data_IF_627871922019
#
_entry.id   IF_627871922019
#
_cell.length_a   1.000
_cell.length_b   1.000
_cell.length_c   1.000
_cell.angle_alpha   90.00
_cell.angle_beta   90.00
_cell.angle_gamma   90.00
#
_symmetry.space_group_name_H-M   'P 1'
#
loop_
_entity.id
_entity.type
_entity.pdbx_description
1 polymer ?
#
# COMPACT_ATOMS: atom_id res chain seq x y z
N UNK A 1 -24.77 -5.91 27.82
CA UNK A 1 -23.46 -4.80 27.82
C UNK A 1 -23.09 -5.02 26.37
N UNK A 2 -23.64 -3.79 25.41
CA UNK A 2 -22.78 -3.61 24.07
C UNK A 2 -21.35 -3.69 24.20
N UNK A 3 -21.05 -4.69 23.35
CA UNK A 3 -19.60 -4.94 22.88
C UNK A 3 -18.95 -3.98 21.79
N UNK A 4 -18.79 -2.84 21.97
CA UNK A 4 -18.36 -1.40 21.54
C UNK A 4 -16.87 -1.60 21.11
N UNK A 5 -16.41 -1.16 19.85
CA UNK A 5 -14.55 -1.33 19.63
C UNK A 5 -14.48 -0.16 19.10
N UNK A 6 -13.33 0.74 19.23
CA UNK A 6 -12.94 1.06 18.56
C UNK A 6 -11.59 1.28 17.55
N UNK A 7 -11.62 2.20 16.53
CA UNK A 7 -10.57 2.65 15.59
C UNK A 7 -10.06 3.89 15.37
N UNK A 8 -9.64 4.26 14.25
CA UNK A 8 -9.15 5.71 14.09
C UNK A 8 -10.58 6.58 13.69
N UNK A 9 -11.55 6.32 13.21
CA UNK A 9 -13.17 6.81 12.36
C UNK A 9 -13.64 6.98 13.30
N UNK A 10 -13.87 5.71 14.81
CA UNK A 10 -14.89 5.95 16.24
C UNK A 10 -14.74 4.54 16.71
N UNK A 11 -15.88 4.38 16.98
CA UNK A 11 -16.32 3.20 17.71
C UNK A 11 -17.91 2.85 16.96
N UNK A 12 -17.51 1.71 16.96
CA UNK A 12 -18.69 0.69 16.03
C UNK A 12 -19.15 -0.71 17.18
N UNK A 13 -20.49 -1.03 16.97
CA UNK A 13 -20.50 -2.48 17.71
C UNK A 13 -19.32 -3.53 16.82
N UNK A 14 -18.79 -4.44 18.18
CA UNK A 14 -17.68 -5.54 17.62
C UNK A 14 -18.00 -6.23 16.03
N UNK A 15 -20.03 -6.55 16.04
CA UNK A 15 -20.27 -7.23 14.91
C UNK A 15 -20.20 -6.05 13.15
N UNK A 16 -20.17 -4.86 13.39
CA UNK A 16 -19.78 -4.14 12.55
C UNK A 16 -18.10 -3.81 12.55
N UNK A 17 -17.40 -3.55 13.52
CA UNK A 17 -16.53 -3.56 13.51
C UNK A 17 -15.44 -4.65 12.98
N UNK A 18 -15.74 -5.61 12.87
CA UNK A 18 -15.08 -6.94 12.10
C UNK A 18 -15.16 -6.55 10.76
N UNK A 19 -16.27 -6.13 10.10
CA UNK A 19 -16.78 -6.41 8.69
C UNK A 19 -15.76 -4.82 8.42
N UNK A 20 -15.65 -3.78 9.17
CA UNK A 20 -15.22 -3.11 8.80
C UNK A 20 -14.12 -2.67 8.97
N UNK A 21 -13.28 -3.03 9.59
CA UNK A 21 -11.72 -3.18 9.52
C UNK A 21 -11.09 -4.23 8.48
N UNK A 22 -11.51 -5.16 8.32
CA UNK A 22 -11.71 -5.93 6.67
C UNK A 22 -11.75 -5.04 5.63
N UNK A 23 -12.60 -4.38 5.27
CA UNK A 23 -12.89 -3.42 4.36
C UNK A 23 -11.54 -2.28 3.91
N UNK A 24 -11.45 -2.14 5.01
CA UNK A 24 -10.33 -1.13 5.53
C UNK A 24 -8.47 -1.95 5.29
N UNK A 25 -8.40 -2.88 6.08
CA UNK A 25 -7.39 -3.45 5.49
C UNK A 25 -7.13 -4.27 4.21
N UNK A 26 -8.39 -4.19 3.91
CA UNK A 26 -7.87 -4.45 2.22
C UNK A 26 -7.62 -3.48 1.33
N UNK A 27 -8.24 -1.85 1.43
CA UNK A 27 -7.98 -1.13 1.24
C UNK A 27 -6.65 -0.61 1.04
N UNK A 28 -5.87 -0.60 2.84
CA UNK A 28 -4.60 -0.74 3.20
C UNK A 28 -3.71 -1.40 2.74
N UNK A 29 -3.67 -2.36 2.38
CA UNK A 29 -2.91 -3.41 1.92
C UNK A 29 -2.42 -3.41 0.51
N UNK A 30 -3.77 -2.82 -0.22
CA UNK A 30 -3.60 -3.37 -1.59
C UNK A 30 -4.17 -1.88 -2.49
N UNK A 31 -4.10 -0.59 -2.19
CA UNK A 31 -4.21 0.69 -2.51
C UNK A 31 -4.65 1.40 -3.88
N UNK A 32 -3.59 0.69 -4.89
CA UNK A 32 -3.64 0.24 -6.48
C UNK A 32 -4.19 -0.92 -7.10
N UNK A 33 -3.43 -1.74 -6.39
CA UNK A 33 -3.40 -3.21 -7.25
C UNK A 33 -4.80 -3.69 -7.06
N UNK A 34 -6.26 -3.39 -6.25
CA UNK A 34 -7.17 -3.79 -5.91
C UNK A 34 -8.40 -3.78 -7.03
N UNK A 35 -8.75 -5.14 -7.48
CA UNK A 35 -9.91 -5.29 -8.13
C UNK A 35 -11.03 -4.92 -7.38
N UNK A 36 -11.33 -4.44 -6.17
CA UNK A 36 -12.03 -4.11 -5.35
C UNK A 36 -11.74 -3.14 -4.48
N UNK A 37 -12.71 -2.17 -3.82
CA UNK A 37 -12.37 -0.76 -3.17
C UNK A 37 -13.39 -1.03 -1.98
N UNK A 38 -12.86 -0.29 -1.31
CA UNK A 38 -14.19 -0.39 -0.12
C UNK A 38 -15.47 0.63 -0.39
N UNK A 39 -16.58 0.40 -0.16
CA UNK A 39 -17.71 1.32 -0.25
C UNK A 39 -17.33 2.61 0.58
N UNK A 40 -17.37 3.77 -0.07
CA UNK A 40 -16.97 4.85 0.77
C UNK A 40 -18.96 5.65 0.59
N UNK A 41 -19.41 5.43 -0.32
CA UNK A 41 -20.62 6.31 -0.42
C UNK A 41 -21.89 5.46 0.52
N UNK A 42 -21.52 4.64 1.22
CA UNK A 42 -22.77 3.97 2.30
C UNK A 42 -22.19 3.95 3.45
N UNK A 43 -22.69 3.77 4.59
CA UNK A 43 -22.21 3.49 5.98
C UNK A 43 -21.63 2.25 6.41
N UNK A 44 -21.78 1.14 5.02
CA UNK A 44 -21.87 -0.29 5.82
C UNK A 44 -20.06 -0.64 4.95
N UNK A 45 -20.10 -1.65 5.69
CA UNK A 45 -18.37 -2.35 5.28
C UNK A 45 -18.44 -3.36 4.17
N UNK A 46 -18.33 -2.73 3.03
CA UNK A 46 -18.39 -4.09 1.39
C UNK A 46 -17.81 -3.48 1.31
N UNK A 47 -16.74 -4.30 0.26
CA UNK A 47 -15.74 -4.42 -0.90
C UNK A 47 -16.73 -4.49 -2.01
N UNK A 48 -16.75 -3.65 -3.30
CA UNK A 48 -17.05 -3.28 -4.34
C UNK A 48 -16.01 -3.74 -5.66
N UNK A 49 -16.71 -4.14 -6.75
CA UNK A 49 -16.02 -4.45 -7.71
C UNK A 49 -15.70 -3.20 -8.22
N UNK A 50 -14.58 -2.59 -9.02
CA UNK A 50 -14.07 -1.38 -9.41
C UNK A 50 -15.48 -1.18 -10.47
N UNK A 51 -16.37 -1.72 -11.22
CA UNK A 51 -17.58 -1.32 -12.07
C UNK A 51 -18.39 -1.13 -11.24
N UNK A 52 -18.39 -1.34 -9.93
CA UNK A 52 -19.64 -1.24 -8.94
C UNK A 52 -20.98 -2.42 -9.14
N UNK A 53 -20.68 -3.11 -10.04
CA UNK A 53 -21.59 -4.15 -10.06
C UNK A 53 -21.98 -5.64 -9.08
N UNK A 54 -20.97 -5.27 -8.41
CA UNK A 54 -21.13 -6.20 -7.02
C UNK A 54 -20.54 -5.99 -5.76
N UNK A 55 -20.99 -6.19 -4.95
CA UNK A 55 -20.70 -5.96 -3.27
C UNK A 55 -20.48 -7.52 -2.94
N UNK A 56 -19.41 -7.44 -2.03
CA UNK A 56 -18.49 -8.93 -1.53
C UNK A 56 -18.61 -7.94 0.42
N UNK A 57 -18.93 -8.88 0.99
CA UNK A 57 -18.94 -9.21 2.32
C UNK A 57 -17.83 -9.68 2.90
N UNK A 58 -16.42 -8.46 3.25
CA UNK A 58 -15.32 -8.91 3.53
C UNK A 58 -15.29 -9.68 5.21
N UNK A 59 -16.21 -10.89 5.08
CA UNK A 59 -16.05 -11.68 6.90
C UNK A 59 -14.97 -12.71 6.58
N UNK A 60 -14.17 -12.48 7.56
CA UNK A 60 -12.87 -13.65 7.54
C UNK A 60 -13.45 -14.50 8.22
N UNK A 61 -14.47 -14.37 9.62
CA UNK A 61 -14.86 -16.27 10.07
C UNK A 61 -16.00 -16.96 9.03
N UNK A 62 -16.45 -16.50 8.05
CA UNK A 62 -17.18 -17.14 7.11
C UNK A 62 -16.53 -17.37 6.23
N UNK A 63 -16.36 -18.91 5.65
CA UNK A 63 -15.20 -19.35 4.79
C UNK A 63 -16.06 -19.16 3.15
N UNK A 64 -16.52 -19.22 3.26
CA UNK A 64 -17.39 -18.58 1.67
C UNK A 64 -17.03 -17.56 1.43
N UNK A 65 -17.26 -16.46 2.02
CA UNK A 65 -17.71 -14.87 1.96
C UNK A 65 -15.76 -14.91 1.66
N UNK A 66 -15.23 -15.01 2.92
CA UNK A 66 -13.12 -15.24 2.42
C UNK A 66 -12.82 -15.85 1.42
N UNK A 67 -13.21 -17.10 0.67
CA UNK A 67 -13.03 -17.67 -0.44
C UNK A 67 -13.47 -16.59 -1.86
N UNK A 68 -14.93 -15.69 -1.72
CA UNK A 68 -15.24 -15.06 -2.53
C UNK A 68 -13.99 -13.50 -2.84
N UNK A 69 -13.71 -13.21 -1.63
CA UNK A 69 -12.52 -12.02 -1.59
C UNK A 69 -11.59 -12.68 -2.14
N UNK A 70 -10.85 -13.52 -1.65
CA UNK A 70 -9.69 -13.95 -1.79
C UNK A 70 -9.12 -14.13 -3.25
N UNK A 71 -10.97 -14.73 -4.35
CA UNK A 71 -10.62 -14.95 -5.79
C UNK A 71 -9.72 -13.85 -6.14
N UNK A 72 -9.57 -12.47 -5.71
CA UNK A 72 -9.41 -11.58 -6.22
C UNK A 72 -7.67 -11.41 -5.38
N UNK A 73 -7.35 -11.80 -4.70
CA UNK A 73 -5.82 -11.77 -3.97
C UNK A 73 -5.00 -13.13 -4.41
N UNK A 74 -3.84 -13.12 -4.90
CA UNK A 74 -3.17 -14.47 -4.84
C UNK A 74 -2.72 -15.07 -3.20
N UNK A 75 -2.05 -15.83 -3.30
CA UNK A 75 -2.16 -16.88 -2.04
C UNK A 75 -1.49 -15.97 -0.72
N UNK A 76 -0.64 -15.35 -0.77
CA UNK A 76 0.27 -14.57 0.27
C UNK A 76 -0.46 -13.13 0.36
N UNK A 77 -1.33 -12.59 -0.55
CA UNK A 77 -1.89 -11.31 -0.31
C UNK A 77 -3.36 -11.92 -0.03
N UNK A 78 -4.26 -12.81 0.06
CA UNK A 78 -5.20 -13.19 0.70
C UNK A 78 -4.52 -13.57 2.44
N UNK A 79 -3.44 -14.41 2.45
CA UNK A 79 -2.87 -14.13 3.61
C UNK A 79 -3.12 -13.17 4.71
N UNK A 80 -1.91 -12.61 4.38
CA UNK A 80 -1.82 -11.11 4.56
C UNK A 80 -2.96 -10.19 4.80
N UNK A 81 -4.00 -10.29 3.83
CA UNK A 81 -5.30 -9.71 4.38
C UNK A 81 -5.83 -10.06 5.91
N UNK A 82 -6.13 -12.06 5.75
CA UNK A 82 -6.86 -12.60 6.69
C UNK A 82 -6.42 -12.16 7.72
N UNK A 83 -4.48 -11.71 8.20
CA UNK A 83 -3.86 -11.76 9.08
C UNK A 83 -4.45 -10.24 9.53
N UNK A 84 -4.44 -9.47 8.60
CA UNK A 84 -4.81 -7.72 9.18
C UNK A 84 -6.01 -7.94 9.57
N UNK A 85 -7.33 -8.50 9.46
CA UNK A 85 -8.44 -8.94 9.88
C UNK A 85 -8.34 -9.24 11.42
N UNK A 86 -7.86 -10.47 11.41
CA UNK A 86 -7.85 -11.01 12.79
C UNK A 86 -7.06 -10.20 13.58
N UNK A 87 -5.78 -9.68 13.71
CA UNK A 87 -5.14 -8.60 14.13
C UNK A 87 -6.20 -7.68 14.81
N UNK A 88 -6.90 -7.30 13.97
CA UNK A 88 -8.26 -6.31 14.36
C UNK A 88 -8.73 -6.37 15.25
N UNK A 89 -9.40 -7.88 14.80
CA UNK A 89 -10.71 -8.15 15.59
C UNK A 89 -10.13 -8.53 17.21
N UNK A 90 -8.54 -9.50 16.87
CA UNK A 90 -7.98 -9.42 18.78
C UNK A 90 -8.01 -8.47 19.20
N UNK A 91 -7.79 -7.46 18.25
CA UNK A 91 -7.70 -5.39 19.18
C UNK A 91 -9.52 -5.04 19.87
N UNK A 92 -10.22 -5.64 18.96
CA UNK A 92 -11.18 -5.26 19.39
C UNK A 92 -12.12 -6.39 20.81
N UNK A 93 -11.20 -7.42 21.00
CA UNK A 93 -11.61 -8.46 21.53
C UNK A 93 -11.22 -7.99 23.06
N UNK A 94 -9.60 -7.69 23.00
CA UNK A 94 -8.80 -6.56 23.97
C UNK A 94 -9.63 -5.75 24.44
N UNK A 95 -9.92 -4.54 23.59
CA UNK A 95 -10.84 -3.44 24.39
C UNK A 95 -12.46 -3.54 24.75
N UNK A 96 -12.75 -4.75 24.14
CA UNK A 96 -14.39 -5.43 25.18
C UNK A 96 -13.86 -5.45 27.00
N UNK A 97 -12.71 -6.49 26.93
CA UNK A 97 -12.16 -7.29 28.17
C UNK A 97 -11.58 -6.37 28.60
N UNK A 98 -10.95 -5.21 28.48
CA UNK A 98 -10.22 -4.11 29.05
C UNK A 98 -11.21 -3.42 29.94
N UNK A 99 -12.38 -2.87 28.84
CA UNK A 99 -13.48 -2.25 29.76
C UNK A 99 -14.23 -2.89 30.88
N UNK A 100 -15.13 -4.12 30.67
CA UNK A 100 -15.26 -4.67 31.70
C UNK A 100 -14.38 -4.97 32.98
N UNK A 101 -13.32 -4.52 33.07
CA UNK A 101 -12.15 -4.96 34.24
C UNK A 101 -11.65 -3.44 34.58
N UNK A 102 -12.52 -2.31 34.06
CA UNK A 102 -11.96 -0.93 34.94
C UNK A 102 -13.26 -0.24 35.51
N UNK A 103 -13.03 -0.25 37.08
CA UNK A 103 -13.27 0.84 38.02
C UNK A 103 -11.76 1.47 37.90
N UNK A 104 -11.14 2.41 37.46
CA UNK A 104 -10.54 3.23 37.78
C UNK A 104 -10.88 5.09 37.99
N UNK A 105 -11.03 5.43 38.56
CA UNK A 105 -10.62 7.15 38.29
C UNK A 105 -9.31 7.54 38.49
N UNK A 106 -9.21 8.25 37.37
CA UNK A 106 -7.80 8.99 37.19
C UNK A 106 -8.55 10.16 36.96
N UNK A 107 -7.35 11.29 36.92
CA UNK A 107 -7.39 12.86 37.47
C UNK A 107 -7.13 13.85 36.25
N UNK A 108 -6.39 12.27 35.26
CA UNK A 108 -6.15 13.05 33.69
C UNK A 108 -6.90 11.68 32.78
N UNK A 109 -7.63 12.29 31.82
CA UNK A 109 -8.48 11.16 30.94
C UNK A 109 -7.56 10.69 29.67
N UNK A 110 -7.22 9.48 30.35
CA UNK A 110 -5.50 8.66 28.94
C UNK A 110 -7.08 8.62 27.29
N UNK A 111 -5.38 8.38 26.57
CA UNK A 111 -5.86 8.32 25.16
C UNK A 111 -6.34 6.93 25.19
N UNK A 112 -7.55 6.41 24.74
CA UNK A 112 -8.09 5.27 24.53
C UNK A 112 -7.75 4.14 23.58
N UNK A 113 -8.00 3.06 24.21
CA UNK A 113 -7.15 1.72 23.73
C UNK A 113 -7.75 2.24 21.61
N UNK A 114 -6.86 1.94 21.07
CA UNK A 114 -7.60 1.39 19.47
C UNK A 114 -6.54 0.83 18.52
N UNK A 115 -7.69 0.44 17.41
CA UNK A 115 -6.84 -0.12 16.31
C UNK A 115 -7.13 1.10 15.18
N UNK A 116 -6.02 1.37 15.26
CA UNK A 116 -5.41 2.53 13.96
C UNK A 116 -5.13 1.91 12.52
N UNK A 117 -5.76 1.07 11.93
CA UNK A 117 -5.63 0.21 10.69
C UNK A 117 -4.71 -1.09 10.39
N UNK A 118 -3.59 -0.74 11.01
CA UNK A 118 -2.43 -1.65 11.30
C UNK A 118 -1.80 -2.41 12.63
N UNK A 119 -1.97 -1.77 13.80
CA UNK A 119 -1.98 -2.18 14.82
C UNK A 119 -3.00 -2.03 15.93
N UNK A 120 -2.74 -2.98 16.89
CA UNK A 120 -3.59 -2.40 18.17
C UNK A 120 -3.27 -1.44 18.85
N UNK A 121 -3.18 -0.15 19.53
CA UNK A 121 -2.17 0.49 20.13
C UNK A 121 -3.37 0.70 21.29
N UNK A 122 -2.30 0.10 22.26
CA UNK A 122 -2.74 0.31 23.96
C UNK A 122 -3.11 1.89 24.35
N UNK A 123 -3.83 1.26 25.85
CA UNK A 123 -4.14 2.75 26.65
C UNK A 123 -2.88 3.24 26.74
N UNK A 124 -2.80 5.15 26.47
CA UNK A 124 -1.71 5.32 27.30
C UNK A 124 -2.17 7.04 28.22
N UNK A 125 -1.43 7.05 28.89
CA UNK A 125 -1.25 8.41 29.88
C UNK A 125 -1.46 9.79 28.89
N UNK A 126 -2.18 10.76 29.67
CA UNK A 126 -1.91 12.23 28.95
C UNK A 126 -0.53 12.52 28.64
N UNK A 127 0.11 12.67 27.32
CA UNK A 127 1.51 13.09 27.14
C UNK A 127 2.51 11.96 26.93
N UNK A 128 1.70 11.17 26.99
CA UNK A 128 3.00 9.88 26.65
C UNK A 128 2.98 9.58 25.42
N UNK A 129 3.74 8.40 24.98
CA UNK A 129 3.77 8.28 23.96
C UNK A 129 3.10 6.41 24.02
N UNK A 130 2.64 6.25 23.35
CA UNK A 130 2.50 4.75 22.84
C UNK A 130 3.25 3.69 21.76
N UNK A 131 3.74 2.89 22.37
CA UNK A 131 4.31 1.62 21.23
C UNK A 131 3.74 0.46 20.61
N UNK A 132 3.84 0.46 19.71
CA UNK A 132 2.84 -0.77 18.76
C UNK A 132 3.54 -1.50 18.02
N UNK A 133 3.41 -2.81 18.05
CA UNK A 133 4.39 -3.58 17.18
C UNK A 133 4.18 -3.70 15.84
N UNK A 134 5.21 -3.67 15.52
CA UNK A 134 4.86 -3.48 13.56
C UNK A 134 4.12 -4.71 13.35
N UNK A 135 3.16 -4.15 12.28
CA UNK A 135 2.46 -5.55 11.65
C UNK A 135 3.19 -6.44 10.96
N UNK A 136 2.95 -7.73 11.05
CA UNK A 136 3.79 -8.83 10.01
C UNK A 136 2.92 -9.30 8.96
N UNK A 137 2.28 -8.27 8.16
CA UNK A 137 0.97 -8.53 7.37
C UNK A 137 1.42 -7.40 6.54
N UNK A 138 2.10 -6.61 6.53
CA UNK A 138 2.74 -5.54 5.39
C UNK A 138 3.85 -5.62 5.12
N UNK A 139 3.78 -5.86 3.79
CA UNK A 139 5.48 -5.85 3.23
C UNK A 139 6.32 -5.40 3.14
N UNK A 140 7.21 -5.95 3.40
CA UNK A 140 8.72 -5.40 3.31
C UNK A 140 8.85 -4.53 4.89
N UNK A 141 8.15 -4.65 5.68
CA UNK A 141 7.90 -4.38 7.14
C UNK A 141 8.86 -5.18 8.11
N UNK A 142 9.96 -4.89 8.66
CA UNK A 142 10.41 -4.99 10.03
C UNK A 142 9.59 -5.96 11.25
N UNK A 143 9.30 -6.95 11.53
CA UNK A 143 8.22 -7.31 12.59
C UNK A 143 8.84 -7.30 13.73
N UNK A 144 9.83 -7.02 13.97
CA UNK A 144 10.94 -6.90 15.20
C UNK A 144 10.87 -5.95 16.06
N UNK A 145 10.55 -4.44 15.07
CA UNK A 145 10.48 -3.02 15.45
C UNK A 145 9.04 -2.40 16.12
N UNK A 146 8.94 -1.38 16.45
CA UNK A 146 7.77 -0.80 17.21
C UNK A 146 7.71 1.18 16.19
N UNK A 147 6.67 0.90 15.82
CA UNK A 147 5.79 1.96 15.26
C UNK A 147 5.53 2.95 17.00
N UNK A 148 4.99 4.14 16.88
CA UNK A 148 4.93 4.88 17.84
C UNK A 148 3.39 5.86 17.56
N UNK A 149 2.81 6.16 19.07
CA UNK A 149 1.63 7.38 18.44
C UNK A 149 1.69 7.99 19.60
N UNK A 150 1.13 9.55 19.46
CA UNK A 150 1.70 10.29 20.73
C UNK A 150 0.16 10.47 21.22
N UNK A 151 0.24 10.17 23.04
CA UNK A 151 -0.60 10.70 23.45
C UNK A 151 -0.71 11.97 23.64
N UNK A 152 -1.87 13.12 23.35
CA UNK A 152 -1.93 14.56 23.98
C UNK A 152 -1.87 14.78 25.16
N UNK A 153 -1.61 15.50 26.10
CA UNK A 153 -1.80 15.86 27.27
C UNK A 153 -3.58 16.15 27.59
N UNK A 154 -4.01 16.65 26.46
CA UNK A 154 -5.54 16.59 26.78
C UNK A 154 -6.47 15.14 26.54
N UNK A 155 -5.59 13.84 26.60
CA UNK A 155 -5.74 12.50 26.62
C UNK A 155 -6.51 12.43 25.59
N UNK A 156 -5.86 12.49 24.28
CA UNK A 156 -6.57 12.44 22.68
C UNK A 156 -5.48 11.95 21.72
N UNK A 157 -5.53 11.26 21.43
CA UNK A 157 -4.32 10.51 19.76
C UNK A 157 -3.74 12.13 18.99
N UNK A 158 -2.96 12.38 19.31
CA UNK A 158 -2.48 13.62 18.17
C UNK A 158 -3.09 13.10 16.51
N UNK A 159 -3.46 14.45 16.40
CA UNK A 159 -3.76 14.56 14.26
C UNK A 159 -2.34 14.81 14.11
N UNK A 160 -2.68 14.61 12.66
CA UNK A 160 -1.94 15.38 11.72
C UNK A 160 -2.09 16.52 11.29
N UNK A 161 -1.54 17.43 11.27
CA UNK A 161 -2.26 19.06 11.06
C UNK A 161 -2.72 19.05 9.58
N UNK A 162 -1.93 18.61 8.91
CA UNK A 162 -2.41 18.42 7.30
C UNK A 162 -3.74 18.06 7.13
N UNK A 163 -4.00 16.77 7.59
CA UNK A 163 -5.01 15.81 6.96
C UNK A 163 -5.95 15.55 8.61
N UNK A 164 -5.99 16.33 9.27
CA UNK A 164 -6.41 16.34 10.64
C UNK A 164 -7.27 14.65 11.06
N UNK A 165 -6.19 14.11 10.77
CA UNK A 165 -6.29 12.07 11.03
C UNK A 165 -5.58 11.95 12.27
N UNK A 166 -5.69 11.02 13.28
CA UNK A 166 -4.97 10.56 13.94
C UNK A 166 -3.83 10.11 13.22
N UNK A 167 -2.57 9.99 13.70
CA UNK A 167 -1.56 9.44 12.92
C UNK A 167 -0.85 8.34 13.92
N UNK A 168 0.23 7.79 13.35
CA UNK A 168 0.94 6.82 13.86
C UNK A 168 2.17 7.13 13.08
N UNK A 169 3.18 7.23 13.88
CA UNK A 169 4.64 6.65 13.40
C UNK A 169 5.14 5.30 13.00
N UNK A 170 5.05 4.65 11.64
CA UNK A 170 5.44 3.28 11.23
C UNK A 170 7.02 3.37 10.30
N UNK A 171 7.52 4.87 10.61
CA UNK A 171 8.83 5.10 10.02
C UNK A 171 9.73 3.71 10.62
N UNK A 172 9.98 3.68 12.08
CA UNK A 172 10.63 2.34 12.11
C UNK A 172 10.11 0.73 11.80
N UNK A 173 9.20 0.99 11.41
CA UNK A 173 8.73 -0.42 10.48
C UNK A 173 9.12 -0.84 9.56
N UNK A 174 9.32 0.37 8.65
CA UNK A 174 9.89 -0.01 7.26
C UNK A 174 10.99 0.47 7.14
N UNK A 175 11.97 -0.79 5.96
CA UNK A 175 13.36 -0.93 5.84
C UNK A 175 13.02 0.14 4.80
N UNK A 176 13.32 1.75 5.15
CA UNK A 176 13.53 2.82 4.11
C UNK A 176 15.06 2.25 3.33
N UNK A 177 15.85 1.74 3.97
CA UNK A 177 17.68 1.24 3.08
C UNK A 177 17.27 0.68 1.76
N UNK A 178 16.27 -0.88 1.98
CA UNK A 178 16.27 -1.83 0.80
C UNK A 178 15.45 -1.20 -0.29
N UNK A 179 14.53 -0.37 0.01
CA UNK A 179 13.29 0.57 -0.80
C UNK A 179 14.16 1.54 -1.55
N UNK A 180 14.96 2.36 -0.53
CA UNK A 180 16.21 3.19 -1.33
C UNK A 180 17.30 2.46 -2.23
N UNK A 181 17.84 1.56 -2.05
CA UNK A 181 18.43 0.56 -2.92
C UNK A 181 18.17 -0.06 -4.04
N UNK A 182 16.67 -0.39 -3.92
CA UNK A 182 16.26 -0.95 -5.27
C UNK A 182 15.72 -0.20 -6.52
N UNK A 183 14.90 1.13 -5.90
CA UNK A 183 15.07 1.73 -6.50
C UNK A 183 15.93 2.28 -6.98
N UNK A 184 17.44 3.01 -6.50
CA UNK A 184 18.85 3.30 -6.78
C UNK A 184 19.42 2.34 -8.34
N UNK A 185 19.15 1.32 -8.21
CA UNK A 185 19.46 0.24 -9.16
C UNK A 185 18.90 0.57 -10.07
N UNK A 186 17.30 0.12 -9.87
CA UNK A 186 16.58 0.47 -10.80
C UNK A 186 16.84 1.72 -12.19
N UNK A 187 16.80 2.87 -11.51
CA UNK A 187 16.73 4.04 -11.92
C UNK A 187 18.49 4.09 -12.83
N UNK A 188 19.31 3.38 -12.19
CA UNK A 188 20.84 3.20 -12.86
C UNK A 188 20.65 2.81 -13.71
N UNK A 189 20.11 1.20 -14.10
CA UNK A 189 19.78 -0.17 -14.61
C UNK A 189 19.04 0.86 -16.22
N UNK A 190 18.07 1.53 -16.14
CA UNK A 190 17.42 2.40 -16.86
C UNK A 190 18.09 3.05 -17.30
N UNK A 191 18.87 4.11 -16.95
CA UNK A 191 19.51 5.12 -17.31
C UNK A 191 20.58 4.58 -18.06
N UNK A 192 21.42 3.06 -18.26
CA UNK A 192 22.01 2.87 -18.75
C UNK A 192 21.86 2.33 -20.34
N UNK A 193 20.63 1.73 -19.95
CA UNK A 193 19.79 0.82 -21.03
C UNK A 193 19.09 1.92 -21.42
N UNK A 194 18.93 3.40 -21.32
CA UNK A 194 18.70 4.53 -22.26
C UNK A 194 20.64 4.95 -23.68
N UNK A 195 21.16 4.72 -22.57
CA UNK A 195 22.39 5.80 -23.38
C UNK A 195 23.24 4.74 -24.13
N UNK A 196 22.75 3.49 -24.06
CA UNK A 196 23.17 2.77 -24.84
C UNK A 196 21.89 2.09 -26.31
N UNK A 197 20.43 2.23 -26.18
CA UNK A 197 19.54 2.25 -27.16
C UNK A 197 19.39 3.68 -27.77
N UNK A 198 19.70 4.84 -27.35
CA UNK A 198 19.71 5.76 -28.27
C UNK A 198 20.46 6.07 -29.50
N UNK A 199 21.67 5.96 -29.33
CA UNK A 199 22.99 5.63 -30.02
C UNK A 199 22.84 4.45 -30.99
N UNK A 200 22.10 3.19 -30.65
CA UNK A 200 22.07 2.30 -31.37
C UNK A 200 20.74 2.58 -32.92
N UNK A 201 20.01 3.18 -31.81
CA UNK A 201 18.76 3.87 -32.52
C UNK A 201 18.81 4.96 -33.64
N UNK A 202 19.44 5.41 -33.24
CA UNK A 202 20.24 6.98 -33.85
C UNK A 202 21.03 6.28 -35.30
N UNK A 203 22.26 5.47 -34.99
CA UNK A 203 23.04 4.76 -36.18
C UNK A 203 22.39 4.25 -37.08
N UNK A 204 21.49 2.63 -36.85
CA UNK A 204 20.36 2.38 -37.39
C UNK A 204 19.28 3.33 -38.55
N UNK A 205 18.70 4.08 -37.66
CA UNK A 205 18.38 5.20 -38.21
C UNK A 205 19.45 5.66 -39.49
N UNK A 206 20.44 6.90 -39.29
CA UNK A 206 21.34 6.90 -40.20
C UNK A 206 21.97 6.14 -41.23
N UNK A 207 22.08 4.86 -41.22
CA UNK A 207 22.43 4.01 -42.07
C UNK A 207 20.65 3.96 -43.26
N UNK A 208 19.82 3.54 -42.56
CA UNK A 208 18.68 2.87 -43.14
C UNK A 208 18.62 4.47 -44.28
N UNK A 209 18.52 5.81 -43.76
CA UNK A 209 18.43 6.55 -44.82
C UNK A 209 19.79 6.83 -45.46
N UNK A 210 20.79 7.07 -45.17
CA UNK A 210 22.07 6.27 -46.50
C UNK A 210 21.46 5.53 -47.75
N UNK A 211 20.53 4.02 -46.99
CA UNK A 211 20.38 2.82 -47.76
C UNK A 211 18.93 3.47 -49.04
N UNK A 212 18.52 4.39 -48.54
CA UNK A 212 17.16 4.69 -48.98
C UNK A 212 17.18 5.78 -50.06
N UNK A 213 18.07 6.65 -50.37
CA UNK A 213 18.64 7.57 -51.09
C UNK A 213 19.75 7.47 -52.19
N UNK A 214 20.13 6.19 -53.14
CA UNK A 214 20.32 6.15 -53.85
C UNK A 214 20.80 7.39 -55.01
N UNK A 215 21.63 8.27 -54.56
CA UNK A 215 22.76 9.29 -55.07
C UNK A 215 22.96 8.72 -56.94
N UNK A 216 22.60 9.51 -57.68
CA UNK A 216 22.93 8.94 -59.08
C UNK A 216 24.94 8.95 -59.40
N UNK A 217 25.28 8.14 -59.38
CA UNK A 217 26.87 8.36 -59.73
C UNK A 217 26.84 8.99 -61.30
N UNK A 218 27.25 10.25 -61.43
CA UNK A 218 26.99 11.00 -62.74
C UNK A 218 28.17 10.42 -63.76
N UNK A 219 28.00 10.35 -65.20
CA UNK A 219 28.83 9.18 -66.01
C UNK A 219 30.02 10.76 -65.48
N UNK A 220 31.63 10.27 -65.42
CA UNK A 220 32.99 10.74 -66.38
C UNK A 220 33.48 9.48 -66.82
N UNK A 221 33.18 8.51 -67.44
CA UNK A 221 34.71 8.18 -68.72
C UNK A 221 34.10 8.11 -70.26
N UNK A 222 33.57 9.03 -70.81
CA UNK A 222 33.53 8.19 -72.23
C UNK A 222 34.27 9.33 -72.88
N UNK A 223 35.30 8.70 -73.77
CA UNK A 223 36.40 9.08 -74.85
C UNK A 223 37.41 8.73 -74.60
N UNK A 224 38.38 7.86 -75.40
CA UNK A 224 39.19 8.17 -76.47
C UNK A 224 39.40 7.18 -77.11
N UNK A 225 38.99 6.44 -78.20
CA UNK A 225 39.65 6.05 -79.85
C UNK A 225 40.56 5.03 -79.68
N UNK A 226 40.21 4.04 -79.75
CA UNK A 226 41.13 2.68 -80.84
C UNK A 226 41.07 3.00 -82.33
N UNK A 227 41.79 3.64 -83.06
CA UNK A 227 42.43 3.48 -84.11
C UNK A 227 42.71 2.42 -84.51
N UNK A 228 42.31 1.04 -85.17
CA UNK A 228 42.98 -0.03 -86.18
C UNK A 228 43.67 0.53 -87.09
N UNK A 229 45.35 0.20 -86.86
CA UNK A 229 45.77 0.38 -88.10
C UNK A 229 46.15 -1.18 -88.58
N UNK A 230 45.39 -1.74 -89.96
CA UNK A 230 46.07 -2.94 -90.66
C UNK A 230 47.04 -3.58 -90.28
#
# INVERSE_FOLDING_TARGET
>A
MENICRDTFGYFNASIFKLWTCSLCFSYLFQDSAHLTPNRNKSYPLLISKDNDFGLIPDVSNNKATLEVCKYLDGTNCERWKSCCRSAVECCNSQVSERQLKHKPLFTLPCPKTWDGFGCVSEANAGSIAAIRCPNFVQYGFSSDYGTKKCTKNGTWWRDPVSNREWTDYTPCLNLRIYKTMVYVGVICCSISLILLIPASLTFICLRKQWGNPTPVFNVLKNDNVTIVT
#
